data_IF_102153031419
#
_entry.id   IF_102153031419
#
_cell.length_a   1.000
_cell.length_b   1.000
_cell.length_c   1.000
_cell.angle_alpha   90.00
_cell.angle_beta   90.00
_cell.angle_gamma   90.00
#
_symmetry.space_group_name_H-M   'P 1'
#
loop_
_entity.id
_entity.type
_entity.pdbx_description
1 polymer ?
#
# COMPACT_ATOMS: atom_id res chain seq x y z
N UNK A 1 6.40 43.77 -44.85
CA UNK A 1 5.96 42.30 -44.48
C UNK A 1 6.98 41.42 -43.66
N UNK A 2 8.28 42.03 -43.43
CA UNK A 2 9.36 41.29 -42.36
C UNK A 2 8.74 41.54 -40.99
N UNK A 3 8.17 43.31 -40.53
CA UNK A 3 7.80 43.38 -39.37
C UNK A 3 6.62 42.52 -38.40
N UNK A 4 5.88 42.60 -39.51
CA UNK A 4 4.53 41.96 -39.17
C UNK A 4 4.62 40.26 -38.61
N UNK A 5 5.77 39.81 -39.61
CA UNK A 5 5.90 37.95 -39.01
C UNK A 5 6.71 38.31 -37.95
N UNK A 6 7.57 39.24 -37.81
CA UNK A 6 7.89 38.57 -36.25
C UNK A 6 7.38 39.06 -35.39
N UNK A 7 6.14 40.05 -35.15
CA UNK A 7 5.34 40.24 -34.48
C UNK A 7 4.13 39.26 -33.67
N UNK A 8 3.79 38.14 -35.16
CA UNK A 8 3.04 36.86 -35.11
C UNK A 8 4.28 36.13 -34.59
N UNK A 9 5.33 36.09 -34.39
CA UNK A 9 6.14 34.89 -34.50
C UNK A 9 6.44 34.74 -32.70
N UNK A 10 6.83 36.01 -32.31
CA UNK A 10 6.46 36.52 -30.92
C UNK A 10 5.34 36.34 -30.24
N UNK A 11 3.73 36.21 -31.06
CA UNK A 11 2.43 35.82 -30.19
C UNK A 11 2.49 35.06 -30.31
N UNK A 12 3.14 33.78 -31.32
CA UNK A 12 2.21 32.28 -31.00
C UNK A 12 3.52 31.74 -30.10
N UNK A 13 5.06 32.21 -30.27
CA UNK A 13 5.86 31.61 -28.85
C UNK A 13 5.59 32.07 -27.89
N UNK A 14 5.01 33.18 -27.25
CA UNK A 14 5.04 33.75 -25.79
C UNK A 14 2.94 32.66 -25.76
N UNK A 15 2.66 32.46 -26.50
CA UNK A 15 0.99 31.73 -26.55
C UNK A 15 1.70 30.38 -26.54
N UNK A 16 2.51 30.03 -27.28
CA UNK A 16 3.07 27.85 -26.84
C UNK A 16 3.72 28.06 -25.48
N UNK A 17 4.19 29.30 -24.93
CA UNK A 17 5.22 29.43 -24.09
C UNK A 17 4.00 29.41 -22.72
N UNK A 18 3.07 30.22 -22.38
CA UNK A 18 1.91 30.56 -21.97
C UNK A 18 1.15 29.06 -21.83
N UNK A 19 0.97 28.38 -22.57
CA UNK A 19 0.36 27.03 -22.92
C UNK A 19 1.50 25.91 -22.51
N UNK A 20 2.38 26.14 -22.33
CA UNK A 20 3.61 25.35 -22.02
C UNK A 20 3.39 25.46 -20.09
N UNK A 21 3.59 26.51 -19.39
CA UNK A 21 3.85 26.77 -18.37
C UNK A 21 2.28 26.53 -17.64
N UNK A 22 1.20 26.86 -18.38
CA UNK A 22 -0.23 26.81 -17.57
C UNK A 22 -0.37 25.14 -17.81
N UNK A 23 0.06 24.24 -18.94
CA UNK A 23 0.00 23.13 -19.34
C UNK A 23 0.74 21.62 -19.21
N UNK A 24 2.36 22.60 -19.43
CA UNK A 24 3.29 21.64 -19.15
C UNK A 24 2.85 20.62 -17.21
N UNK A 25 2.74 19.41 -17.66
CA UNK A 25 2.78 18.23 -16.50
C UNK A 25 3.70 19.06 -15.58
N UNK A 26 3.37 19.85 -14.49
CA UNK A 26 3.73 20.04 -13.12
C UNK A 26 4.81 18.07 -13.05
N UNK A 27 6.10 18.12 -13.65
CA UNK A 27 6.02 16.43 -13.00
C UNK A 27 6.77 16.66 -11.74
N UNK A 28 6.17 16.83 -10.47
CA UNK A 28 6.61 16.41 -9.79
C UNK A 28 6.60 15.13 -9.71
N UNK A 29 7.86 14.30 -10.06
CA UNK A 29 8.38 13.24 -9.61
C UNK A 29 7.73 13.12 -8.33
N UNK A 30 6.68 11.89 -8.27
CA UNK A 30 6.47 11.52 -7.06
C UNK A 30 7.60 11.30 -5.82
N UNK A 31 7.02 12.17 -4.59
CA UNK A 31 8.30 11.88 -3.78
C UNK A 31 8.14 10.25 -3.46
N UNK A 32 8.66 9.48 -3.83
CA UNK A 32 8.52 8.02 -3.54
C UNK A 32 9.51 8.09 -2.33
N UNK A 33 8.91 7.79 -1.02
CA UNK A 33 9.50 7.70 0.50
C UNK A 33 10.24 5.91 0.17
N UNK A 34 10.96 5.84 -0.21
CA UNK A 34 12.10 4.64 0.01
C UNK A 34 12.78 4.03 1.47
N UNK A 35 12.65 2.99 1.57
CA UNK A 35 12.28 2.53 2.88
C UNK A 35 13.57 2.88 3.87
N UNK A 36 13.30 2.82 5.07
CA UNK A 36 14.70 3.17 6.12
C UNK A 36 15.43 2.62 6.08
N UNK A 37 17.10 2.69 6.32
CA UNK A 37 17.31 1.46 6.13
C UNK A 37 17.33 0.39 7.85
N UNK A 38 18.05 -0.80 7.37
CA UNK A 38 17.52 -2.16 8.05
C UNK A 38 18.54 -2.19 9.07
N UNK A 39 19.04 -1.06 9.98
CA UNK A 39 19.80 -1.11 11.35
C UNK A 39 18.32 -1.14 12.36
N UNK A 40 19.33 -2.03 13.37
CA UNK A 40 18.58 -1.87 14.70
C UNK A 40 16.87 -2.15 14.46
N UNK A 41 16.60 -3.76 13.96
CA UNK A 41 15.34 -4.16 14.13
C UNK A 41 15.50 -4.04 16.23
N UNK A 42 14.59 -3.05 16.52
CA UNK A 42 14.45 -2.78 17.90
C UNK A 42 13.83 -4.12 18.34
N UNK A 43 13.65 -4.75 19.81
CA UNK A 43 13.16 -6.09 20.23
C UNK A 43 11.75 -6.31 20.49
N UNK A 44 11.27 -5.33 20.58
CA UNK A 44 9.76 -5.37 21.27
C UNK A 44 8.53 -5.06 19.98
N UNK A 45 8.56 -5.50 19.03
CA UNK A 45 7.80 -5.78 17.66
C UNK A 45 6.51 -6.42 18.09
N UNK A 46 5.58 -6.19 18.32
CA UNK A 46 4.36 -7.52 18.61
C UNK A 46 4.40 -8.66 17.55
N UNK A 47 4.68 -8.28 16.87
CA UNK A 47 5.15 -9.92 16.06
C UNK A 47 6.01 -10.54 15.73
N UNK A 48 6.82 -9.82 16.66
CA UNK A 48 8.89 -11.06 16.77
C UNK A 48 8.41 -12.11 16.61
N UNK A 49 7.47 -12.88 17.64
CA UNK A 49 7.47 -14.18 17.59
C UNK A 49 6.98 -14.74 16.23
N UNK A 50 6.88 -14.30 15.11
CA UNK A 50 6.40 -15.18 13.89
C UNK A 50 7.51 -15.10 12.89
N UNK A 51 8.02 -13.97 13.41
CA UNK A 51 9.72 -14.20 12.21
C UNK A 51 11.18 -14.15 12.92
N UNK A 52 10.80 -14.30 14.36
CA UNK A 52 11.81 -14.75 15.12
C UNK A 52 12.73 -15.98 14.62
N UNK A 53 14.02 -15.51 14.89
CA UNK A 53 15.48 -16.00 14.53
C UNK A 53 16.27 -16.66 15.82
N UNK A 54 16.86 -17.79 15.96
CA UNK A 54 17.48 -17.98 16.87
C UNK A 54 19.09 -18.31 16.49
N UNK A 55 19.66 -17.33 16.21
CA UNK A 55 21.28 -17.60 15.75
C UNK A 55 21.76 -18.90 15.78
N UNK A 56 21.56 -19.74 16.92
CA UNK A 56 22.28 -20.73 17.33
C UNK A 56 21.45 -21.81 16.87
N UNK A 57 20.52 -21.73 15.61
CA UNK A 57 19.69 -23.59 15.34
C UNK A 57 21.25 -23.60 14.13
N UNK A 58 20.97 -24.93 14.08
CA UNK A 58 21.22 -25.75 13.01
C UNK A 58 20.42 -25.35 11.78
N UNK A 59 21.35 -25.52 10.83
CA UNK A 59 20.27 -25.74 9.48
C UNK A 59 19.09 -25.96 9.35
N UNK A 60 19.19 -27.61 9.76
CA UNK A 60 18.05 -28.05 9.59
C UNK A 60 17.21 -28.19 10.80
N UNK A 61 17.35 -27.35 11.75
CA UNK A 61 16.19 -26.61 12.94
C UNK A 61 15.58 -25.54 12.24
N UNK A 62 16.30 -24.50 11.42
CA UNK A 62 16.40 -23.61 10.81
C UNK A 62 14.75 -23.96 9.23
N UNK A 63 15.59 -24.82 9.02
CA UNK A 63 14.11 -25.76 8.14
C UNK A 63 13.08 -26.23 8.46
N UNK A 64 13.28 -26.62 9.82
CA UNK A 64 12.01 -27.25 10.31
C UNK A 64 10.87 -26.21 10.89
N UNK A 65 12.13 -25.23 11.92
CA UNK A 65 10.97 -24.14 11.91
C UNK A 65 10.27 -23.21 10.73
N UNK A 66 11.23 -23.25 9.71
CA UNK A 66 10.38 -22.49 8.49
C UNK A 66 9.28 -23.07 7.88
N UNK A 67 9.44 -24.77 7.86
CA UNK A 67 7.98 -25.19 7.52
C UNK A 67 6.92 -25.06 8.19
N UNK A 68 7.15 -25.07 9.42
CA UNK A 68 5.89 -25.14 10.72
C UNK A 68 5.56 -24.04 10.56
N UNK A 69 6.19 -22.98 9.85
CA UNK A 69 5.86 -21.24 10.35
C UNK A 69 4.82 -21.21 9.05
N UNK A 70 5.85 -21.53 7.61
CA UNK A 70 4.87 -21.58 6.69
C UNK A 70 3.14 -22.39 6.53
N UNK A 71 3.41 -23.31 6.98
CA UNK A 71 2.21 -24.24 7.08
C UNK A 71 1.63 -23.77 7.99
N UNK A 72 1.55 -23.48 9.34
CA UNK A 72 0.57 -22.19 9.95
C UNK A 72 0.24 -20.78 9.23
N UNK A 73 0.95 -19.99 8.90
CA UNK A 73 0.47 -19.36 7.79
C UNK A 73 -0.46 -19.62 6.70
N UNK A 74 -0.13 -20.98 6.17
CA UNK A 74 -1.27 -21.33 5.22
C UNK A 74 -2.41 -21.63 5.85
N UNK A 75 -2.45 -22.52 6.68
CA UNK A 75 -3.82 -22.76 7.45
C UNK A 75 -4.56 -21.44 8.00
N UNK A 76 -3.68 -20.54 8.82
CA UNK A 76 -4.06 -19.46 9.81
C UNK A 76 -3.80 -18.19 9.27
N UNK A 77 -3.26 -18.29 7.89
CA UNK A 77 -2.73 -16.96 7.74
C UNK A 77 -3.61 -15.52 7.41
N UNK A 78 -4.70 -15.63 7.83
CA UNK A 78 -6.33 -14.44 7.22
C UNK A 78 -6.07 -14.33 8.95
N UNK A 79 -5.44 -14.69 10.01
CA UNK A 79 -5.47 -14.64 11.42
C UNK A 79 -4.51 -13.61 11.69
N UNK A 80 -4.23 -12.71 11.13
CA UNK A 80 -3.09 -11.47 11.62
C UNK A 80 -3.63 -11.13 13.60
N UNK A 81 -2.31 -10.75 14.26
CA UNK A 81 -2.43 -10.43 15.68
C UNK A 81 -3.21 -9.29 15.08
N UNK A 82 -4.38 -9.12 16.21
CA UNK A 82 -4.81 -7.89 16.44
C UNK A 82 -3.96 -6.82 16.89
N UNK A 83 -3.57 -5.60 16.45
CA UNK A 83 -3.10 -4.48 17.01
C UNK A 83 -3.77 -4.11 17.95
N UNK A 84 -2.55 -4.07 19.31
CA UNK A 84 -2.85 -3.39 20.35
C UNK A 84 -4.32 -2.29 20.31
N UNK A 85 -5.29 -2.97 21.18
CA UNK A 85 -6.61 -2.23 21.10
C UNK A 85 -7.10 -2.18 20.94
N UNK A 86 -7.34 -2.77 19.31
CA UNK A 86 -8.20 -3.56 18.50
C UNK A 86 -8.65 -4.47 18.88
N UNK A 87 -10.19 -4.57 19.42
CA UNK A 87 -10.80 -5.40 20.06
C UNK A 87 -12.21 -5.56 18.84
N UNK A 88 -12.24 -5.68 18.30
CA UNK A 88 -13.80 -5.69 17.43
C UNK A 88 -14.22 -7.10 18.20
N UNK A 89 -15.86 -6.80 17.89
CA UNK A 89 -16.78 -7.78 18.30
C UNK A 89 -16.90 -8.94 16.81
N UNK A 90 -16.31 -8.53 15.56
CA UNK A 90 -16.36 -8.89 14.20
C UNK A 90 -14.99 -9.19 13.64
N UNK A 91 -14.93 -10.09 12.87
CA UNK A 91 -13.61 -10.60 12.23
C UNK A 91 -13.25 -10.92 11.24
N UNK A 92 -12.56 -9.77 10.16
CA UNK A 92 -11.69 -8.76 10.37
C UNK A 92 -12.49 -7.02 11.00
N UNK A 93 -11.97 -6.33 11.30
CA UNK A 93 -12.24 -5.04 12.41
C UNK A 93 -12.95 -4.43 11.49
N UNK A 94 -14.22 -3.60 11.23
CA UNK A 94 -14.31 -2.87 10.32
C UNK A 94 -13.56 -1.62 10.77
N UNK A 95 -13.07 -0.98 11.64
CA UNK A 95 -12.67 -0.21 12.71
C UNK A 95 -12.31 -0.15 13.82
N UNK A 96 -11.05 0.17 14.33
CA UNK A 96 -10.23 0.43 14.96
C UNK A 96 -9.41 1.84 15.70
N UNK A 97 -9.91 2.23 17.01
CA UNK A 97 -9.04 3.05 17.60
C UNK A 97 -7.84 2.54 18.75
N UNK A 98 -7.12 3.13 18.25
CA UNK A 98 -5.61 2.50 19.40
C UNK A 98 -5.75 3.44 20.43
N UNK A 99 -4.49 2.71 21.59
CA UNK A 99 -5.10 3.48 22.86
C UNK A 99 -4.08 4.91 22.48
N UNK A 100 -4.77 5.69 23.22
CA UNK A 100 -4.41 7.27 23.06
C UNK A 100 -2.68 7.21 23.71
N UNK A 101 -1.62 7.62 23.08
CA UNK A 101 -0.25 8.14 23.13
C UNK A 101 0.05 8.93 23.45
N UNK A 102 1.15 9.53 24.28
CA UNK A 102 1.34 10.98 24.56
C UNK A 102 2.45 11.65 23.17
N UNK A 103 2.47 11.42 21.88
CA UNK A 103 2.92 11.92 20.77
C UNK A 103 1.95 13.28 20.75
N UNK A 104 2.35 13.28 19.39
CA UNK A 104 1.58 14.75 18.83
C UNK A 104 0.87 13.98 17.35
N UNK A 105 0.98 13.31 16.65
CA UNK A 105 0.58 12.92 15.47
C UNK A 105 -0.79 12.18 15.32
N UNK A 106 -1.38 12.94 14.86
CA UNK A 106 -2.87 11.65 14.51
C UNK A 106 -3.08 11.29 13.29
N UNK A 107 -3.43 9.75 13.14
CA UNK A 107 -3.62 9.47 11.85
C UNK A 107 -4.08 8.43 11.64
N UNK A 108 -4.64 8.33 10.57
CA UNK A 108 -5.83 7.01 10.01
C UNK A 108 -4.79 6.44 9.23
N UNK A 109 -5.24 5.34 9.20
CA UNK A 109 -5.02 3.98 8.12
C UNK A 109 -6.15 3.44 7.86
N UNK A 110 -7.03 4.06 6.49
CA UNK A 110 -7.73 3.30 5.55
C UNK A 110 -7.73 2.11 4.31
N UNK A 111 -8.67 1.50 4.02
CA UNK A 111 -8.76 0.85 3.22
C UNK A 111 -9.48 -0.53 3.25
N UNK A 112 -8.54 -1.47 2.78
CA UNK A 112 -9.04 -2.89 2.57
C UNK A 112 -8.11 -3.82 3.63
N UNK A 113 -8.59 -5.22 3.46
CA UNK A 113 -7.63 -6.36 4.15
C UNK A 113 -6.33 -6.20 4.29
N UNK A 114 -5.65 -4.94 3.23
CA UNK A 114 -4.44 -4.83 3.32
C UNK A 114 -4.00 -3.70 4.23
N UNK A 115 -4.99 -3.05 4.30
CA UNK A 115 -4.46 -1.59 5.60
C UNK A 115 -4.65 -2.61 6.74
N UNK A 116 -5.30 -3.84 7.27
CA UNK A 116 -4.97 -4.61 8.10
C UNK A 116 -3.95 -5.17 8.63
N UNK A 117 -3.06 -5.65 7.37
CA UNK A 117 -1.93 -6.16 7.32
C UNK A 117 -0.72 -5.13 7.41
N UNK A 118 -0.86 -4.14 7.07
CA UNK A 118 -0.22 -2.66 7.40
C UNK A 118 -0.18 -1.95 8.70
N UNK A 119 -1.36 -2.10 9.42
CA UNK A 119 -1.51 -1.75 10.20
C UNK A 119 -0.98 -1.68 11.79
N UNK A 120 -0.44 -2.97 11.60
CA UNK A 120 1.01 -3.71 13.03
C UNK A 120 2.35 -2.57 12.57
N UNK A 121 2.69 -2.54 11.45
CA UNK A 121 3.93 -1.78 11.27
C UNK A 121 4.41 -0.55 11.17
N UNK A 122 2.87 0.32 10.88
CA UNK A 122 2.53 1.65 11.09
C UNK A 122 2.25 1.92 12.95
N UNK A 123 1.40 0.88 13.75
CA UNK A 123 1.62 1.43 14.73
C UNK A 123 2.84 1.15 15.66
N UNK A 124 3.64 0.35 15.04
CA UNK A 124 4.94 0.13 15.74
C UNK A 124 5.58 1.60 15.12
N UNK A 125 5.62 1.66 14.16
CA UNK A 125 6.66 2.87 13.79
C UNK A 125 6.11 4.35 14.22
N UNK A 126 4.39 4.37 14.91
CA UNK A 126 3.96 5.67 15.17
C UNK A 126 4.33 5.89 17.05
N UNK A 127 4.25 4.54 17.48
CA UNK A 127 3.69 4.12 19.03
C UNK A 127 4.17 5.61 19.84
N UNK A 128 5.20 5.93 19.64
CA UNK A 128 6.17 7.19 20.39
C UNK A 128 5.51 8.29 20.07
N UNK A 129 5.13 8.58 18.36
CA UNK A 129 4.85 10.03 18.22
C UNK A 129 3.49 10.29 18.15
N UNK A 130 2.45 8.94 17.93
CA UNK A 130 1.01 9.68 18.04
C UNK A 130 0.19 10.01 19.26
N UNK A 131 -0.45 10.88 19.01
CA UNK A 131 -1.73 11.18 19.74
C UNK A 131 -2.93 10.27 19.43
N UNK A 132 -3.64 9.88 18.38
CA UNK A 132 -4.59 9.73 17.97
C UNK A 132 -3.95 8.60 16.85
N UNK A 133 -4.36 7.04 16.66
CA UNK A 133 -4.16 6.31 15.41
C UNK A 133 -5.31 5.62 15.14
N UNK A 134 -6.05 5.60 13.99
CA UNK A 134 -7.20 4.89 13.69
C UNK A 134 -7.20 3.71 12.49
N UNK A 135 -7.68 2.96 12.50
CA UNK A 135 -8.26 2.11 11.38
C UNK A 135 -9.50 2.36 10.29
N UNK A 136 -9.40 2.69 9.53
CA UNK A 136 -11.02 2.17 8.71
C UNK A 136 -10.83 1.01 8.00
N UNK A 137 -11.17 0.25 7.83
CA UNK A 137 -11.81 -1.24 6.68
C UNK A 137 -12.61 -1.13 6.06
N UNK A 138 -12.62 -2.04 4.99
CA UNK A 138 -14.05 -2.85 4.86
C UNK A 138 -12.79 -4.09 3.81
N UNK A 139 -13.22 -5.36 4.38
CA UNK A 139 -12.60 -6.29 3.16
C UNK A 139 -12.94 -5.93 2.38
N UNK A 140 -12.04 -6.56 0.80
CA UNK A 140 -12.55 -6.57 0.00
C UNK A 140 -12.95 -5.30 -0.92
N UNK A 141 -13.30 -4.49 -0.52
CA UNK A 141 -13.74 -2.93 -1.04
C UNK A 141 -12.29 -2.41 -1.66
N UNK A 142 -13.08 -1.31 -2.58
CA UNK A 142 -11.87 -0.33 -2.94
C UNK A 142 -12.37 0.96 -2.88
N UNK A 143 -11.62 1.77 -1.71
CA UNK A 143 -11.91 3.38 -1.97
C UNK A 143 -12.42 4.17 -3.29
N UNK A 144 -11.81 3.91 -4.27
CA UNK A 144 -11.54 4.90 -5.25
C UNK A 144 -12.37 3.97 -6.30
N UNK A 145 -12.94 3.21 -6.13
CA UNK A 145 -14.71 2.29 -7.52
C UNK A 145 -15.56 2.83 -6.85
N UNK A 146 -15.59 3.71 -5.38
CA UNK A 146 -16.98 3.73 -5.05
C UNK A 146 -17.06 5.59 -6.19
N UNK A 147 -18.18 5.66 -6.32
CA UNK A 147 -18.51 6.54 -7.28
C UNK A 147 -18.54 8.04 -6.19
N UNK A 148 -18.26 8.86 -5.80
CA UNK A 148 -18.04 10.29 -5.13
C UNK A 148 -19.64 10.98 -5.55
N UNK A 149 -20.21 10.49 -6.39
CA UNK A 149 -21.36 12.16 -6.12
C UNK A 149 -22.60 10.86 -5.27
N UNK A 150 -22.11 9.46 -4.95
CA UNK A 150 -23.24 8.77 -4.31
C UNK A 150 -22.35 8.37 -3.16
N UNK A 151 -21.56 8.32 -2.74
CA UNK A 151 -20.70 7.63 -1.63
C UNK A 151 -21.69 7.50 -0.23
N UNK A 152 -22.13 8.77 -0.36
CA UNK A 152 -22.66 9.29 1.49
C UNK A 152 -24.13 8.35 0.83
N UNK A 153 -24.43 8.52 0.55
CA UNK A 153 -26.19 7.76 0.26
C UNK A 153 -25.68 5.84 -0.32
N UNK A 154 -24.56 5.45 -0.88
CA UNK A 154 -24.12 4.44 -1.18
C UNK A 154 -24.58 2.84 0.36
N UNK A 155 -25.19 2.30 0.39
CA UNK A 155 -25.81 1.48 1.25
C UNK A 155 -25.17 0.12 1.47
N UNK A 156 -24.60 -0.09 -0.25
CA UNK A 156 -23.79 -1.18 -0.35
C UNK A 156 -22.61 -1.71 0.54
N UNK A 157 -21.33 -2.49 0.88
CA UNK A 157 -20.65 -2.87 1.50
C UNK A 157 -19.29 -1.90 1.66
N UNK A 158 -19.60 -1.76 0.30
CA UNK A 158 -18.57 -1.06 -0.39
C UNK A 158 -18.73 0.46 -0.19
N UNK A 159 -19.75 0.69 -0.57
CA UNK A 159 -20.14 2.48 -0.20
C UNK A 159 -19.82 2.72 1.16
N UNK A 160 -20.07 1.71 2.02
CA UNK A 160 -19.66 2.32 3.60
C UNK A 160 -18.34 2.40 3.75
N UNK A 161 -16.97 2.03 3.19
CA UNK A 161 -15.90 2.41 3.12
C UNK A 161 -14.87 3.67 2.82
N UNK A 162 -16.04 4.15 1.67
CA UNK A 162 -15.72 5.60 1.28
C UNK A 162 -16.44 6.49 2.50
N UNK A 163 -17.71 6.33 2.61
CA UNK A 163 -18.06 6.97 3.81
C UNK A 163 -17.79 7.34 5.31
N UNK A 164 -17.04 5.94 5.89
CA UNK A 164 -16.36 5.93 6.95
C UNK A 164 -15.31 6.63 6.96
N UNK A 165 -14.53 6.60 5.96
CA UNK A 165 -12.98 6.73 5.82
C UNK A 165 -12.84 8.75 5.73
N UNK A 166 -13.60 9.41 5.35
CA UNK A 166 -14.20 10.74 4.98
C UNK A 166 -14.54 11.15 6.61
N UNK A 167 -15.95 10.45 6.79
CA UNK A 167 -16.63 11.14 7.81
C UNK A 167 -15.06 10.86 9.03
N UNK A 168 -14.09 10.08 9.29
CA UNK A 168 -13.26 9.72 10.38
C UNK A 168 -12.35 10.50 9.74
N UNK A 169 -11.88 11.29 8.76
CA UNK A 169 -11.15 12.09 8.79
C UNK A 169 -11.64 13.36 8.96
N UNK A 170 -12.72 13.64 8.01
CA UNK A 170 -13.26 15.15 8.79
C UNK A 170 -13.55 15.06 10.46
N UNK A 171 -13.68 14.31 10.98
CA UNK A 171 -13.70 14.07 12.45
C UNK A 171 -12.30 14.19 13.49
N UNK A 172 -11.56 13.65 12.56
CA UNK A 172 -10.56 13.50 13.34
C UNK A 172 -9.28 14.95 12.84
N UNK A 173 -9.40 14.96 12.01
CA UNK A 173 -8.45 15.89 11.00
C UNK A 173 -7.02 15.29 11.19
N UNK A 174 -6.67 14.41 10.55
CA UNK A 174 -5.13 13.97 10.58
C UNK A 174 -4.18 14.25 10.49
N UNK A 175 -3.00 14.30 10.87
CA UNK A 175 -1.95 14.60 10.07
C UNK A 175 -1.52 13.84 8.79
N UNK A 176 -1.51 12.49 8.84
CA UNK A 176 -1.49 11.89 7.87
C UNK A 176 -2.28 10.35 7.64
N UNK A 177 -2.98 10.89 6.63
CA UNK A 177 -3.96 9.58 6.18
C UNK A 177 -2.84 8.58 5.15
N UNK A 178 -3.32 7.39 5.39
CA UNK A 178 -2.71 6.48 4.87
C UNK A 178 -3.93 5.70 4.24
N UNK A 179 -4.04 5.56 2.84
CA UNK A 179 -4.88 4.87 1.94
C UNK A 179 -3.96 3.31 1.13
N UNK A 180 -4.26 2.29 1.68
CA UNK A 180 -3.88 0.81 1.25
C UNK A 180 -4.72 0.10 1.52
N UNK A 181 -4.58 -0.16 0.07
CA UNK A 181 -5.07 -1.21 -0.70
C UNK A 181 -4.99 -1.79 -1.83
N UNK A 182 -5.48 -2.56 -2.40
CA UNK A 182 -4.64 -3.77 -3.26
C UNK A 182 -5.28 -3.85 -4.85
N UNK A 183 -6.33 -2.47 -5.14
CA UNK A 183 -6.84 -2.17 -6.43
C UNK A 183 -7.01 -3.10 -7.06
N UNK A 184 -8.54 -3.66 -6.81
CA UNK A 184 -9.03 -4.99 -8.42
C UNK A 184 -10.35 -4.39 -8.46
N UNK A 185 -10.07 -5.37 -9.52
CA UNK A 185 -11.94 -5.00 -10.40
C UNK A 185 -11.81 -3.64 -11.44
N UNK A 186 -12.79 -2.44 -11.44
CA UNK A 186 -12.38 -1.62 -12.32
C UNK A 186 -11.60 -0.74 -12.18
N UNK A 187 -10.76 -0.97 -11.34
CA UNK A 187 -9.08 0.28 -10.94
C UNK A 187 -8.28 -0.58 -11.89
N UNK A 188 -8.71 -1.59 -12.32
CA UNK A 188 -7.37 -2.50 -13.02
C UNK A 188 -8.37 -2.73 -14.48
N UNK A 189 -9.33 -1.92 -15.33
CA UNK A 189 -9.69 -2.27 -16.72
C UNK A 189 -8.31 -1.10 -17.70
N UNK A 190 -8.86 -1.81 -19.13
CA UNK A 190 -7.82 -0.75 -19.60
C UNK A 190 -8.13 0.54 -19.63
N UNK A 191 -7.22 1.75 -20.01
CA UNK A 191 -7.16 2.95 -19.52
C UNK A 191 -7.76 3.45 -21.40
N UNK A 192 -8.35 3.83 -21.96
CA UNK A 192 -8.54 4.51 -22.84
C UNK A 192 -7.94 5.88 -23.51
N UNK A 193 -8.55 6.33 -22.27
CA UNK A 193 -7.72 8.26 -22.02
C UNK A 193 -7.91 8.41 -20.33
N UNK A 194 -6.79 8.38 -20.27
CA UNK A 194 -6.25 8.93 -18.46
C UNK A 194 -6.86 10.10 -18.46
N UNK A 195 -7.09 11.10 -19.34
CA UNK A 195 -7.47 12.11 -18.46
C UNK A 195 -9.20 12.47 -18.63
N UNK A 196 -9.89 11.46 -18.76
CA UNK A 196 -11.24 11.11 -18.68
C UNK A 196 -11.78 9.96 -18.77
N UNK A 197 -11.11 9.19 -17.56
CA UNK A 197 -10.71 7.78 -17.26
C UNK A 197 -11.69 8.16 -15.63
N UNK A 198 -12.93 7.25 -15.99
CA UNK A 198 -13.91 7.64 -15.24
C UNK A 198 -13.29 7.51 -13.11
N UNK A 199 -12.54 6.30 -13.27
CA UNK A 199 -12.21 6.30 -11.75
C UNK A 199 -11.15 6.80 -11.22
N UNK A 200 -10.16 7.40 -12.44
CA UNK A 200 -9.09 8.47 -11.96
C UNK A 200 -10.01 9.78 -11.53
N UNK A 201 -10.85 10.23 -12.47
CA UNK A 201 -11.64 11.43 -11.82
C UNK A 201 -12.54 11.88 -10.35
N UNK A 202 -12.94 9.85 -10.02
CA UNK A 202 -13.46 9.97 -9.11
C UNK A 202 -12.88 10.03 -8.07
N UNK A 203 -11.39 9.22 -8.09
CA UNK A 203 -10.41 9.42 -7.02
C UNK A 203 -10.15 10.58 -6.49
N UNK A 204 -9.77 11.57 -7.84
CA UNK A 204 -9.03 12.93 -7.37
C UNK A 204 -10.74 13.75 -6.85
N UNK A 205 -11.13 13.79 -6.98
CA UNK A 205 -12.53 14.30 -6.22
C UNK A 205 -12.78 13.82 -4.66
N UNK A 206 -12.41 12.34 -4.41
CA UNK A 206 -12.35 11.68 -3.07
C UNK A 206 -11.23 12.64 -2.41
N UNK A 207 -9.64 12.68 -3.11
CA UNK A 207 -8.69 13.16 -2.60
C UNK A 207 -8.70 14.87 -2.64
N UNK A 208 -9.57 15.43 -3.39
CA UNK A 208 -9.79 16.53 -3.46
C UNK A 208 -10.69 16.98 -1.67
N UNK A 209 -11.88 16.43 -1.20
CA UNK A 209 -11.99 16.51 -0.48
C UNK A 209 -11.47 16.09 1.18
N UNK A 210 -10.69 14.55 1.09
CA UNK A 210 -9.86 14.38 1.91
C UNK A 210 -8.78 15.51 2.47
N UNK A 211 -8.27 15.99 1.19
CA UNK A 211 -7.26 16.47 1.39
C UNK A 211 -7.44 18.28 2.67
N UNK A 212 -8.86 18.29 2.26
CA UNK A 212 -9.59 19.59 3.04
C UNK A 212 -9.23 19.44 4.42
N UNK A 213 -9.10 17.97 5.36
CA UNK A 213 -9.40 17.70 6.66
C UNK A 213 -7.87 17.34 6.55
N UNK A 214 -6.73 16.91 5.88
CA UNK A 214 -5.87 16.40 6.12
C UNK A 214 -4.56 17.27 5.33
N UNK A 215 -3.68 16.88 6.37
CA UNK A 215 -2.14 17.68 5.83
C UNK A 215 -1.43 17.21 5.04
N UNK A 216 -1.32 15.28 5.28
CA UNK A 216 -0.61 14.55 3.92
C UNK A 216 -1.66 13.40 3.72
N UNK A 217 -1.42 12.62 2.42
CA UNK A 217 -2.34 11.41 2.11
C UNK A 217 -0.58 10.22 1.46
N UNK A 218 -0.88 9.26 2.30
CA UNK A 218 -0.08 8.44 1.62
C UNK A 218 -0.66 7.04 1.07
N UNK A 219 -0.53 7.55 -0.38
CA UNK A 219 -1.04 6.16 -1.02
C UNK A 219 -0.07 4.90 -1.22
N UNK A 220 -0.93 3.57 -0.92
CA UNK A 220 0.42 2.37 -1.49
C UNK A 220 0.07 2.38 -3.05
N UNK A 221 0.84 1.49 -3.30
CA UNK A 221 0.86 0.64 -4.67
C UNK A 221 0.35 -0.59 -4.42
N UNK A 222 -0.06 -0.87 -5.41
CA UNK A 222 -0.51 -2.39 -5.41
C UNK A 222 0.88 -3.96 -5.34
N UNK A 223 0.60 -4.95 -4.90
CA UNK A 223 1.79 -5.85 -5.17
C UNK A 223 2.02 -6.89 -5.34
N UNK A 224 2.47 -7.43 -6.13
CA UNK A 224 2.15 -8.75 -7.20
C UNK A 224 1.38 -9.92 -6.56
N UNK A 225 0.61 -10.23 -7.42
CA UNK A 225 -0.83 -11.67 -6.96
C UNK A 225 -0.06 -12.94 -7.54
N UNK A 226 -0.08 -13.59 -6.49
CA UNK A 226 0.21 -15.17 -6.94
C UNK A 226 -1.07 -16.32 -7.61
N UNK A 227 -1.00 -16.81 -7.96
CA UNK A 227 -1.99 -17.68 -8.53
C UNK A 227 -2.36 -18.92 -7.26
N UNK A 228 -1.19 -18.85 -6.62
CA UNK A 228 -1.06 -19.93 -5.91
C UNK A 228 -0.72 -19.50 -4.68
N UNK A 229 -0.37 -20.17 -3.49
CA UNK A 229 0.07 -19.49 -1.83
C UNK A 229 1.41 -19.93 -1.24
N UNK A 230 2.17 -19.23 -1.69
CA UNK A 230 3.65 -19.05 -1.47
C UNK A 230 3.72 -19.54 -0.51
N UNK A 231 3.46 -19.36 0.70
CA UNK A 231 3.80 -20.43 1.48
C UNK A 231 3.91 -22.36 1.94
N UNK A 232 2.64 -22.30 0.87
CA UNK A 232 2.63 -23.43 0.88
C UNK A 232 3.61 -24.30 0.14
N UNK A 233 3.95 -23.27 -1.17
CA UNK A 233 4.92 -23.94 -2.32
C UNK A 233 6.23 -24.19 -1.46
N UNK A 234 6.80 -23.33 -0.54
CA UNK A 234 7.81 -22.95 0.29
C UNK A 234 8.01 -24.21 1.02
N UNK A 235 7.15 -24.18 1.82
CA UNK A 235 6.28 -25.50 2.90
C UNK A 235 7.24 -26.70 2.25
N UNK A 236 6.28 -27.31 0.95
CA UNK A 236 6.83 -28.41 -0.02
C UNK A 236 8.30 -28.45 -0.20
N UNK A 237 8.10 -27.44 -0.52
CA UNK A 237 10.11 -27.94 -1.20
C UNK A 237 11.00 -28.03 -0.53
N UNK A 238 11.18 -27.18 0.84
CA UNK A 238 11.68 -27.83 2.51
C UNK A 238 11.32 -29.29 2.64
N UNK A 239 10.29 -29.58 2.68
CA UNK A 239 9.94 -30.83 3.42
C UNK A 239 10.35 -31.95 2.22
N UNK A 240 10.19 -31.57 1.07
CA UNK A 240 11.10 -32.37 -0.13
C UNK A 240 12.72 -32.33 -0.32
N UNK A 241 13.47 -31.66 0.51
CA UNK A 241 14.75 -31.27 0.57
C UNK A 241 14.75 -30.80 -0.88
N UNK A 242 14.12 -30.18 -1.52
CA UNK A 242 14.36 -29.07 -2.51
C UNK A 242 14.85 -27.82 -2.44
N UNK A 243 15.70 -27.27 -3.59
CA UNK A 243 15.57 -26.25 -3.37
C UNK A 243 14.16 -24.87 -3.49
N UNK A 244 14.29 -23.53 -2.63
CA UNK A 244 12.93 -23.45 -2.64
C UNK A 244 13.41 -22.18 -4.47
N UNK A 245 12.49 -23.12 -5.53
CA UNK A 245 12.67 -22.02 -7.14
C UNK A 245 11.13 -21.77 -7.36
N UNK A 246 11.22 -21.12 -8.54
CA UNK A 246 9.60 -20.75 -8.97
C UNK A 246 8.82 -20.03 -8.40
N UNK A 247 9.56 -19.45 -7.49
CA UNK A 247 8.56 -18.51 -6.52
C UNK A 247 8.62 -16.93 -6.52
N UNK A 248 10.32 -16.42 -6.93
CA UNK A 248 11.10 -15.08 -7.71
C UNK A 248 10.48 -15.22 -8.71
N UNK A 249 10.32 -13.75 -9.27
CA UNK A 249 9.22 -13.10 -10.36
C UNK A 249 10.20 -12.06 -10.90
N UNK A 250 9.98 -11.46 -11.94
CA UNK A 250 10.93 -9.78 -12.44
C UNK A 250 9.95 -8.74 -12.47
N UNK A 251 10.70 -7.90 -11.94
CA UNK A 251 9.36 -6.73 -11.64
C UNK A 251 8.65 -5.98 -13.07
N UNK A 252 8.97 -6.55 -14.06
CA UNK A 252 8.15 -6.28 -15.53
C UNK A 252 7.04 -7.29 -15.28
N UNK A 253 7.16 -8.18 -15.04
CA UNK A 253 5.63 -9.45 -14.08
C UNK A 253 4.86 -8.80 -13.36
N UNK A 254 5.36 -7.41 -12.56
CA UNK A 254 4.68 -6.94 -11.76
C UNK A 254 4.14 -5.55 -12.52
N UNK A 255 4.57 -5.24 -13.12
CA UNK A 255 4.43 -3.59 -14.13
C UNK A 255 3.59 -4.06 -15.11
N UNK A 256 3.56 -5.18 -15.54
CA UNK A 256 2.78 -6.02 -16.50
C UNK A 256 1.20 -6.32 -16.36
N UNK A 257 1.02 -6.54 -14.77
CA UNK A 257 -0.22 -7.21 -14.01
C UNK A 257 -0.62 -6.36 -13.45
N UNK A 258 0.24 -4.89 -13.49
CA UNK A 258 -0.71 -3.78 -12.34
C UNK A 258 -0.67 -2.49 -13.26
N UNK A 259 -0.46 -2.59 -14.81
CA UNK A 259 -0.11 -1.47 -15.53
C UNK A 259 -0.94 -0.27 -15.47
N UNK A 260 -2.08 -0.46 -15.64
CA UNK A 260 -3.22 0.13 -15.54
C UNK A 260 -3.66 0.74 -14.15
N UNK A 261 -3.31 0.59 -13.06
CA UNK A 261 -3.32 1.04 -11.61
C UNK A 261 -2.59 1.63 -11.52
N UNK A 262 -0.98 1.48 -12.49
CA UNK A 262 0.51 1.79 -11.52
C UNK A 262 0.03 3.40 -12.70
N UNK A 263 -0.51 3.22 -13.67
CA UNK A 263 -0.69 4.58 -14.53
C UNK A 263 -1.64 5.26 -14.04
N UNK A 264 -3.06 5.03 -13.56
CA UNK A 264 -3.76 5.66 -13.07
C UNK A 264 -3.60 6.54 -11.45
N UNK A 265 -2.43 5.71 -10.78
CA UNK A 265 -1.76 6.08 -9.61
C UNK A 265 -0.97 7.20 -9.82
N UNK A 266 0.02 6.83 -10.52
CA UNK A 266 0.89 7.80 -11.16
C UNK A 266 0.61 9.19 -11.72
N UNK A 267 -0.74 8.91 -12.23
CA UNK A 267 -1.14 10.33 -12.80
C UNK A 267 -2.35 10.94 -11.72
N UNK A 268 -3.05 9.97 -10.52
CA UNK A 268 -3.73 10.72 -9.40
C UNK A 268 -2.56 11.23 -8.38
N UNK A 269 -1.28 10.76 -7.90
CA UNK A 269 -0.59 11.39 -6.85
C UNK A 269 -0.33 12.66 -7.52
N UNK A 270 0.52 12.53 -9.22
CA UNK A 270 0.91 14.04 -9.50
C UNK A 270 -0.04 15.16 -9.39
N UNK A 271 -1.38 14.68 -9.22
CA UNK A 271 -2.13 15.77 -9.30
C UNK A 271 -2.88 15.99 -8.10
N UNK A 272 -2.62 15.44 -7.27
CA UNK A 272 -2.83 16.00 -5.59
C UNK A 272 -1.67 16.09 -4.70
N UNK A 273 -1.67 17.73 -4.29
CA UNK A 273 -0.43 18.20 -3.87
C UNK A 273 -0.19 17.97 -2.57
N UNK A 274 -0.80 17.32 -1.47
CA UNK A 274 -0.99 16.60 -0.54
C UNK A 274 -0.67 14.86 -0.59
N UNK A 275 -0.65 14.48 -1.65
CA UNK A 275 -0.41 13.10 -1.92
C UNK A 275 1.21 12.46 -2.17
N UNK A 276 1.63 11.65 -1.60
CA UNK A 276 2.68 10.54 -0.82
C UNK A 276 2.53 9.38 -1.95
N UNK A 277 3.39 8.84 -2.77
CA UNK A 277 3.15 7.78 -3.03
C UNK A 277 4.32 6.74 -2.41
N UNK A 278 3.55 5.62 -2.00
CA UNK A 278 4.21 4.69 -1.26
C UNK A 278 4.39 3.13 -2.42
N UNK A 279 5.41 3.18 -2.72
CA UNK A 279 5.53 1.68 -3.13
C UNK A 279 6.00 0.78 -2.34
N UNK A 280 5.23 -0.28 -2.18
CA UNK A 280 4.81 -1.54 -1.43
C UNK A 280 5.74 -2.72 -2.04
N UNK A 281 5.84 -2.42 -3.28
CA UNK A 281 6.35 -3.55 -3.84
C UNK A 281 7.69 -3.37 -4.18
N UNK A 282 8.63 -2.23 -4.44
CA UNK A 282 10.13 -1.76 -5.31
C UNK A 282 10.54 -2.42 -3.97
N UNK A 283 10.38 -2.85 -2.40
CA UNK A 283 11.22 -3.27 -1.19
C UNK A 283 11.66 -4.56 -1.69
N UNK A 284 10.96 -5.14 -2.22
CA UNK A 284 11.20 -6.80 -2.61
C UNK A 284 11.86 -7.18 -3.55
N UNK A 285 12.72 -6.19 -4.20
CA UNK A 285 13.15 -6.07 -6.18
C UNK A 285 14.67 -6.06 -5.67
N UNK A 286 15.71 -6.63 -6.33
CA UNK A 286 16.68 -5.89 -6.64
C UNK A 286 16.90 -5.37 -7.71
N UNK A 287 17.77 -4.25 -7.87
CA UNK A 287 18.19 -3.65 -9.31
C UNK A 287 18.37 -4.08 -10.88
N UNK A 288 18.41 -4.98 -10.53
CA UNK A 288 18.94 -6.01 -11.89
C UNK A 288 17.60 -6.26 -12.18
N UNK A 289 16.04 -6.02 -11.14
CA UNK A 289 14.88 -6.21 -11.55
C UNK A 289 14.30 -7.76 -11.08
N UNK A 290 14.84 -8.57 -10.46
CA UNK A 290 14.58 -9.98 -9.56
C UNK A 290 14.08 -9.50 -8.56
N UNK A 291 12.86 -10.25 -8.31
CA UNK A 291 12.04 -9.80 -7.18
C UNK A 291 11.93 -11.14 -5.89
N UNK A 292 12.37 -10.83 -5.07
CA UNK A 292 12.24 -12.22 -4.04
C UNK A 292 10.69 -12.23 -3.19
N UNK A 293 10.73 -13.52 -3.44
CA UNK A 293 9.10 -13.72 -2.86
C UNK A 293 9.56 -13.78 -1.04
N UNK A 294 10.66 -14.30 -0.82
CA UNK A 294 11.33 -14.98 0.44
C UNK A 294 11.90 -14.26 0.84
N UNK A 295 12.46 -14.41 2.44
CA UNK A 295 13.93 -14.21 2.83
C UNK A 295 14.92 -15.62 2.91
N UNK A 296 15.82 -15.30 2.14
CA UNK A 296 17.04 -16.26 2.23
C UNK A 296 17.55 -16.53 3.64
N UNK A 297 17.51 -16.10 4.92
CA UNK A 297 17.77 -16.35 6.47
C UNK A 297 16.87 -16.86 7.27
N UNK A 298 16.02 -16.70 6.84
CA UNK A 298 14.38 -17.06 7.36
C UNK A 298 14.00 -18.38 6.92
N UNK A 299 13.79 -18.57 5.92
CA UNK A 299 13.00 -19.00 4.76
C UNK A 299 11.59 -18.75 4.64
N UNK A 300 11.45 -17.87 5.30
CA UNK A 300 9.39 -17.26 5.14
C UNK A 300 9.64 -16.29 4.18
N UNK A 301 8.16 -16.54 3.53
CA UNK A 301 7.69 -15.56 2.78
C UNK A 301 7.64 -14.46 3.09
N UNK A 302 7.46 -13.44 2.03
CA UNK A 302 7.22 -12.00 1.96
C UNK A 302 5.66 -11.67 2.02
N UNK A 303 5.19 -12.39 1.25
CA UNK A 303 3.64 -12.91 1.04
C UNK A 303 2.97 -13.99 1.99
N UNK A 304 1.91 -13.84 2.76
CA UNK A 304 1.35 -14.69 3.78
C UNK A 304 -0.17 -15.58 3.37
N UNK A 305 -0.40 -15.52 1.81
CA UNK A 305 -0.99 -16.04 1.23
C UNK A 305 -1.07 -15.85 -0.77
N UNK A 306 -1.88 -15.64 -1.59
CA UNK A 306 -1.58 -15.32 -2.42
C UNK A 306 -1.13 -13.66 -2.55
N UNK A 307 -1.58 -12.76 -2.03
CA UNK A 307 -1.64 -11.68 -2.43
C UNK A 307 -1.29 -10.28 -0.84
N UNK A 308 -1.38 -11.16 0.02
CA UNK A 308 -1.49 -10.12 1.59
C UNK A 308 0.15 -10.52 2.12
N UNK A 309 0.55 -9.66 2.50
CA UNK A 309 1.87 -8.78 2.61
C UNK A 309 2.27 -9.89 3.99
N UNK A 310 3.38 -10.86 4.46
CA UNK A 310 3.12 -11.61 5.76
C UNK A 310 4.00 -10.46 7.02
N UNK A 311 3.93 -10.81 8.25
CA UNK A 311 5.08 -10.25 9.07
C UNK A 311 6.76 -10.20 8.30
N UNK A 312 6.81 -10.36 8.43
CA UNK A 312 8.13 -10.58 7.22
C UNK A 312 8.18 -9.94 6.48
N UNK A 313 7.46 -9.58 5.39
CA UNK A 313 7.41 -8.36 4.36
C UNK A 313 7.38 -7.71 4.65
N UNK A 314 6.30 -7.34 5.49
CA UNK A 314 5.88 -6.11 6.81
C UNK A 314 8.02 -5.37 7.50
N UNK A 315 8.69 -6.26 7.97
CA UNK A 315 10.22 -5.77 8.07
C UNK A 315 10.89 -5.06 7.21
N UNK A 316 10.34 -5.53 6.47
CA UNK A 316 11.42 -5.01 4.79
C UNK A 316 10.65 -3.81 4.45
N UNK A 317 9.48 -3.57 4.57
CA UNK A 317 8.67 -2.20 4.19
C UNK A 317 8.54 -1.25 5.52
N UNK A 318 9.02 -1.46 6.40
CA UNK A 318 8.62 -0.07 7.72
C UNK A 318 9.91 -0.91 8.95
#
# INVERSE_FOLDING_TARGET
LTEHLASALVSVLCLTASFYLLYAPTKKTPTIISTVPSEEIKEDFYWRKETAINANWTHEQLVQNAIAKNLDWEKNGVHFHKPPGCNPQHYPPAHCTMPVRNGSVKAIVAGNSFTYRAMGPIYETLKDKYSQLQMVMVSRCELFTTDFATYHSDKSECGSLAQQTHNATEAMEPDVLFLITRYLGNFTEEIKNITTDRWVQNALLHLEELSNSTKAIVISSPIHRFSFRVPKVIARQLQHKKNITEVDYTYEVFEKEHRNTMERLRFIVARCPKCFYFDMQRPFCAEDGWCATYDKETLLPFISDEEHISYRGNEVLF
#
